data_IF_641001451699
#
_entry.id   IF_641001451699
#
_cell.length_a   1.000
_cell.length_b   1.000
_cell.length_c   1.000
_cell.angle_alpha   90.00
_cell.angle_beta   90.00
_cell.angle_gamma   90.00
#
_symmetry.space_group_name_H-M   'P 1'
#
loop_
_entity.id
_entity.type
_entity.pdbx_description
1 polymer ?
#
# COMPACT_ATOMS: atom_id res chain seq x y z
N UNK A 1 3.19 0.79 0.45
CA UNK A 1 4.04 -0.27 0.02
C UNK A 1 3.56 -1.56 -0.67
N UNK A 2 3.24 -2.01 -0.02
CA UNK A 2 2.19 -3.50 -0.61
C UNK A 2 1.63 -3.04 -2.24
N UNK A 3 1.04 -1.92 -2.60
CA UNK A 3 0.73 -1.66 -4.34
C UNK A 3 2.43 -1.68 -4.82
N UNK A 4 3.14 -1.09 -4.56
CA UNK A 4 4.52 -0.85 -4.92
C UNK A 4 5.13 -2.53 -5.47
N UNK A 5 4.82 -3.14 -4.61
CA UNK A 5 5.40 -4.45 -4.71
C UNK A 5 4.81 -5.00 -6.08
N UNK A 6 3.58 -4.84 -6.14
CA UNK A 6 2.48 -5.27 -7.29
C UNK A 6 2.66 -4.58 -8.37
N UNK A 7 2.55 -3.26 -8.56
CA UNK A 7 3.10 -2.60 -9.60
C UNK A 7 4.79 -2.24 -9.97
N UNK A 8 5.70 -2.74 -9.69
CA UNK A 8 6.60 -2.75 -9.93
C UNK A 8 7.90 -1.84 -9.48
N UNK A 9 6.77 -0.69 -8.65
CA UNK A 9 8.25 0.75 -8.51
C UNK A 9 9.23 0.29 -7.28
N UNK A 10 10.41 0.41 -7.59
CA UNK A 10 11.24 0.29 -6.57
C UNK A 10 11.69 1.37 -5.61
N UNK A 11 11.91 2.31 -6.57
CA UNK A 11 11.78 3.78 -6.13
C UNK A 11 10.69 4.05 -4.62
N UNK A 12 9.82 4.11 -5.06
CA UNK A 12 8.50 3.75 -4.03
C UNK A 12 8.26 3.41 -2.66
N UNK A 13 8.71 1.59 -3.32
CA UNK A 13 8.86 0.66 -2.17
C UNK A 13 9.62 0.99 -1.31
N UNK A 14 11.01 1.45 -1.84
CA UNK A 14 12.53 1.33 -0.77
C UNK A 14 11.57 2.81 0.01
N UNK A 15 11.22 4.15 -0.29
CA UNK A 15 10.69 5.38 0.02
C UNK A 15 9.77 4.46 1.13
N UNK A 16 8.88 3.94 0.68
CA UNK A 16 7.83 3.52 1.68
C UNK A 16 8.27 2.47 2.94
N UNK A 17 9.21 1.88 2.23
CA UNK A 17 9.66 1.14 3.54
C UNK A 17 10.25 1.54 4.86
N UNK A 18 10.97 2.94 4.18
CA UNK A 18 11.66 3.89 5.05
C UNK A 18 10.55 4.68 5.58
N UNK A 19 9.67 4.95 5.51
CA UNK A 19 8.51 5.51 6.04
C UNK A 19 7.90 4.80 6.70
N UNK A 20 7.57 3.38 6.36
CA UNK A 20 7.29 2.40 7.55
C UNK A 20 7.54 2.15 8.35
N UNK A 21 8.87 2.30 8.73
CA UNK A 21 10.15 1.71 9.76
C UNK A 21 9.70 3.12 10.74
N UNK A 22 9.93 4.63 10.02
CA UNK A 22 9.70 5.96 11.03
C UNK A 22 8.18 5.64 11.48
N UNK A 23 7.29 5.04 10.85
CA UNK A 23 5.74 4.87 11.60
C UNK A 23 5.66 3.85 12.58
N UNK A 24 6.86 2.76 12.89
CA UNK A 24 6.66 1.55 13.69
C UNK A 24 6.28 0.55 12.95
N UNK A 25 6.27 0.00 12.10
CA UNK A 25 5.87 -0.74 11.47
C UNK A 25 7.39 -1.47 11.95
N UNK A 26 6.70 -3.33 12.47
CA UNK A 26 8.28 -4.25 12.68
C UNK A 26 8.93 -4.52 11.41
N UNK A 27 9.99 -5.32 11.48
CA UNK A 27 10.47 -6.34 10.41
C UNK A 27 10.11 -7.15 10.21
N UNK A 28 9.29 -8.12 10.98
CA UNK A 28 8.15 -9.03 10.96
C UNK A 28 7.06 -8.54 9.49
N UNK A 29 6.45 -7.32 9.85
CA UNK A 29 5.68 -6.93 9.17
C UNK A 29 6.07 -6.53 7.66
N UNK A 30 7.31 -5.77 7.91
CA UNK A 30 8.09 -5.23 6.66
C UNK A 30 8.27 -6.70 5.74
N UNK A 31 9.03 -7.44 6.39
CA UNK A 31 9.25 -8.45 5.59
C UNK A 31 8.20 -9.40 5.00
N UNK A 32 7.11 -9.76 5.96
CA UNK A 32 5.88 -10.11 5.59
C UNK A 32 4.75 -10.30 4.92
N UNK A 33 5.05 -8.65 4.63
CA UNK A 33 3.54 -7.55 3.96
C UNK A 33 2.98 -8.29 2.99
N UNK A 34 3.87 -9.37 1.68
CA UNK A 34 3.52 -9.87 0.42
C UNK A 34 2.85 -10.80 0.82
N UNK A 35 2.55 -11.53 2.06
CA UNK A 35 2.09 -12.31 2.39
C UNK A 35 1.33 -12.13 3.54
N UNK A 36 0.67 -11.48 3.58
CA UNK A 36 -0.19 -10.49 4.95
C UNK A 36 -1.58 -11.41 5.05
N UNK A 37 -2.09 -11.99 3.89
CA UNK A 37 -3.31 -12.88 4.36
C UNK A 37 -3.06 -13.85 5.65
N UNK A 38 -1.75 -14.83 5.58
CA UNK A 38 -1.47 -15.71 6.38
C UNK A 38 -0.51 -15.49 8.18
N UNK A 39 -0.29 -14.30 7.68
CA UNK A 39 0.95 -13.79 8.30
C UNK A 39 0.49 -13.20 9.65
N UNK A 40 0.40 -13.53 11.05
CA UNK A 40 -0.28 -13.31 12.26
C UNK A 40 0.16 -11.55 12.74
N UNK A 41 1.45 -11.06 12.05
CA UNK A 41 1.30 -9.32 11.86
C UNK A 41 0.62 -8.51 12.37
N UNK A 42 -0.52 -8.45 11.83
CA UNK A 42 -1.27 -7.73 10.91
C UNK A 42 -2.61 -8.03 11.63
N UNK A 43 -3.07 -6.72 12.13
CA UNK A 43 -4.23 -6.24 12.64
C UNK A 43 -5.44 -6.56 11.70
N UNK A 44 -7.35 -6.94 11.85
CA UNK A 44 -7.91 -6.90 11.03
C UNK A 44 -7.96 -5.62 10.40
N UNK A 45 -8.01 -4.39 10.59
CA UNK A 45 -8.00 -3.31 10.25
C UNK A 45 -6.76 -2.81 9.10
N UNK A 46 -5.54 -3.12 9.61
CA UNK A 46 -4.62 -3.14 8.88
C UNK A 46 -4.76 -4.24 7.54
N UNK A 47 -5.39 -5.06 8.09
CA UNK A 47 -5.44 -6.61 6.77
C UNK A 47 -6.65 -6.07 5.80
N UNK A 48 -7.77 -5.54 5.87
CA UNK A 48 -8.72 -4.41 5.48
C UNK A 48 -7.73 -3.23 4.26
N UNK A 49 -6.97 -2.77 5.02
CA UNK A 49 -6.04 -1.39 4.19
C UNK A 49 -5.04 -2.20 3.73
N UNK A 50 -4.68 -3.39 3.62
CA UNK A 50 -3.63 -4.30 2.74
C UNK A 50 -4.90 -4.63 1.43
N UNK A 51 -5.92 -4.95 1.53
CA UNK A 51 -6.61 -5.75 1.06
C UNK A 51 -7.39 -4.25 -0.20
N UNK A 52 -7.50 -3.30 0.52
CA UNK A 52 -7.78 -2.19 -0.39
C UNK A 52 -6.79 -1.84 -1.24
N UNK A 53 -5.88 -1.97 -1.02
CA UNK A 53 -4.47 -1.20 -1.36
C UNK A 53 -3.64 -2.31 -2.67
N UNK A 54 -4.34 -3.60 -2.46
CA UNK A 54 -4.23 -4.74 -3.75
C UNK A 54 -5.17 -4.61 -4.31
N UNK A 55 -6.42 -4.30 -4.67
CA UNK A 55 -7.46 -4.11 -4.86
C UNK A 55 -7.51 -2.52 -6.09
N UNK A 56 -6.94 -1.83 -5.56
CA UNK A 56 -6.52 -0.98 -5.91
C UNK A 56 -5.60 -0.68 -6.94
N UNK A 57 -4.41 -1.27 -6.37
CA UNK A 57 -3.36 -1.72 -7.50
C UNK A 57 -3.75 -2.17 -8.86
N UNK A 58 -4.75 -3.14 -9.28
CA UNK A 58 -5.17 -3.32 -10.23
C UNK A 58 -6.76 -2.61 -10.52
N UNK A 59 -7.02 -1.44 -10.42
CA UNK A 59 -8.17 -0.69 -10.61
C UNK A 59 -8.76 -0.73 -12.20
N UNK A 60 -7.30 -0.45 -12.91
CA UNK A 60 -7.53 -0.17 -14.55
C UNK A 60 -8.30 -1.81 -15.10
N UNK A 61 -7.79 -3.08 -14.51
CA UNK A 61 -8.81 -4.35 -14.79
C UNK A 61 -9.97 -4.27 -14.33
N UNK A 62 -10.52 -3.97 -12.96
CA UNK A 62 -11.53 -4.35 -12.26
C UNK A 62 -11.90 -3.36 -11.33
N UNK A 63 -13.35 -2.96 -10.96
CA UNK A 63 -13.20 -2.17 -9.45
C UNK A 63 -13.09 -2.28 -8.63
N UNK A 64 -12.71 -2.11 -7.55
CA UNK A 64 -12.91 -2.54 -5.94
C UNK A 64 -13.92 -3.25 -5.78
N UNK A 65 -13.64 -4.67 -5.13
CA UNK A 65 -14.73 -5.37 -4.68
C UNK A 65 -16.04 -4.99 -3.44
N UNK A 66 -16.94 -5.14 -3.42
CA UNK A 66 -17.91 -4.59 -2.37
C UNK A 66 -17.37 -5.15 -1.05
N UNK A 67 -17.45 -6.66 -1.27
CA UNK A 67 -16.69 -7.56 0.05
C UNK A 67 -15.18 -6.51 0.77
N UNK A 68 -14.63 -6.15 -0.35
CA UNK A 68 -13.11 -5.08 0.17
C UNK A 68 -13.86 -3.71 0.85
N UNK A 69 -14.62 -3.28 0.37
CA UNK A 69 -15.05 -1.98 0.42
C UNK A 69 -16.05 -2.22 2.12
N UNK A 70 -16.74 -3.25 2.21
CA UNK A 70 -17.70 -3.41 3.63
C UNK A 70 -16.80 -3.75 4.72
N UNK A 71 -15.52 -4.35 4.35
CA UNK A 71 -14.73 -4.87 5.70
C UNK A 71 -13.70 -2.93 6.00
N UNK A 72 -13.36 -2.54 5.23
CA UNK A 72 -13.23 -1.41 5.64
C UNK A 72 -13.83 -0.14 6.19
N UNK A 73 -15.77 -0.52 5.99
CA UNK A 73 -16.54 -0.03 6.94
C UNK A 73 -16.29 0.19 8.52
N UNK A 74 -16.00 -1.24 8.75
CA UNK A 74 -15.94 -2.04 9.98
C UNK A 74 -14.73 -1.27 10.47
N UNK A 75 -13.29 -0.74 9.84
CA UNK A 75 -12.85 -0.77 11.07
C UNK A 75 -11.86 0.93 11.04
N UNK A 76 -12.49 1.28 9.83
CA UNK A 76 -12.55 2.83 9.68
C UNK A 76 -13.15 3.68 9.30
N UNK A 77 -12.98 4.88 10.26
CA UNK A 77 -14.57 6.43 10.01
C UNK A 77 -14.33 6.52 8.52
N UNK A 78 -15.22 7.62 8.32
CA UNK A 78 -15.25 8.43 7.07
C UNK A 78 -13.63 9.28 6.55
N UNK A 79 -13.21 9.82 7.49
CA UNK A 79 -12.10 10.69 7.38
C UNK A 79 -10.99 9.64 7.15
N UNK A 80 -10.82 8.59 7.95
CA UNK A 80 -9.66 8.03 7.75
C UNK A 80 -9.62 6.84 6.25
N UNK A 81 -11.07 6.60 5.74
CA UNK A 81 -11.28 6.00 4.49
C UNK A 81 -10.92 6.95 3.67
N UNK A 82 -11.05 8.28 3.59
CA UNK A 82 -11.14 9.58 2.88
C UNK A 82 -9.63 9.34 2.75
N UNK A 83 -8.28 9.59 3.43
CA UNK A 83 -7.02 9.32 3.69
C UNK A 83 -6.31 8.14 3.31
N UNK A 84 -6.85 7.09 3.08
CA UNK A 84 -6.37 5.77 2.88
C UNK A 84 -6.70 5.52 1.32
N UNK A 85 -7.52 5.91 0.53
CA UNK A 85 -7.97 6.27 -0.74
C UNK A 85 -6.84 7.23 -1.46
N UNK A 86 -7.07 8.43 -0.80
CA UNK A 86 -6.40 9.70 -1.27
C UNK A 86 -4.49 8.89 -1.06
N UNK A 87 -4.17 8.46 -0.09
CA UNK A 87 -2.74 7.89 -0.09
C UNK A 87 -2.75 6.61 -0.81
N UNK A 88 -3.39 5.56 -1.26
CA UNK A 88 -3.50 4.81 -2.57
C UNK A 88 -3.51 5.22 -3.95
N UNK A 89 -4.21 6.66 -3.59
CA UNK A 89 -4.39 7.37 -5.49
C UNK A 89 -2.87 7.73 -5.66
N UNK A 90 -2.14 8.70 -4.44
CA UNK A 90 -1.11 9.36 -4.35
C UNK A 90 -0.25 8.08 -5.04
N UNK A 91 -0.01 7.25 -4.02
CA UNK A 91 0.95 5.69 -4.64
C UNK A 91 1.15 5.35 -5.55
N UNK A 92 -0.37 5.52 -6.40
CA UNK A 92 -0.52 5.32 -8.02
C UNK A 92 0.24 6.50 -8.66
N UNK A 93 0.25 7.22 -8.60
CA UNK A 93 0.56 8.92 -9.60
C UNK A 93 2.02 8.36 -9.24
N UNK A 94 2.74 8.11 -8.19
CA UNK A 94 4.56 8.09 -7.97
C UNK A 94 5.07 7.12 -8.23
N UNK A 95 4.12 5.81 -8.31
CA UNK A 95 4.89 4.90 -8.85
C UNK A 95 5.00 4.99 -10.53
N UNK A 96 3.83 6.02 -11.10
CA UNK A 96 3.36 5.67 -12.68
C UNK A 96 4.69 6.95 -12.95
N UNK A 97 4.87 7.91 -12.17
CA UNK A 97 5.98 8.55 -12.73
C UNK A 97 7.24 7.85 -12.40
N UNK A 98 7.64 7.60 -11.15
CA UNK A 98 9.16 6.67 -11.20
C UNK A 98 9.90 5.67 -11.98
N UNK A 99 8.48 4.90 -12.86
CA UNK A 99 8.50 3.53 -13.14
C UNK A 99 8.80 4.59 -14.73
N UNK A 100 8.07 5.47 -15.23
CA UNK A 100 7.58 6.28 -16.49
C UNK A 100 9.07 6.64 -16.59
N UNK A 101 10.28 7.01 -15.77
CA UNK A 101 11.73 7.07 -15.57
C UNK A 101 12.77 6.38 -15.28
N UNK A 102 12.17 5.16 -15.02
CA UNK A 102 13.39 4.16 -14.07
C UNK A 102 13.85 4.83 -13.33
N UNK A 103 13.30 5.29 -12.41
CA UNK A 103 13.74 6.22 -11.22
C UNK A 103 14.39 4.15 -10.43
N UNK A 104 15.99 4.24 -9.77
CA UNK A 104 16.17 3.36 -9.04
C UNK A 104 16.28 3.57 -7.59
N UNK A 105 15.94 2.33 -6.94
CA UNK A 105 15.59 2.24 -5.69
C UNK A 105 16.85 3.16 -4.51
N UNK A 106 16.57 3.75 -3.88
CA UNK A 106 18.11 4.39 -3.15
C UNK A 106 18.19 6.16 -3.48
N UNK A 107 17.47 6.26 -4.40
CA UNK A 107 17.91 7.78 -4.78
C UNK A 107 17.44 9.02 -3.52
N UNK A 108 18.26 9.29 -3.50
CA UNK A 108 17.97 10.04 -2.92
C UNK A 108 17.94 11.75 -3.27
N UNK A 109 16.85 12.65 -3.31
CA UNK A 109 16.78 13.89 -4.07
C UNK A 109 17.70 15.08 -3.34
N UNK A 110 19.15 15.13 -3.12
CA UNK A 110 20.32 16.12 -2.72
C UNK A 110 19.75 17.21 -3.41
#
# INVERSE_FOLDING_TARGET
>A
MRRSQINGGSACLYADAAEARKAGATDDQLTTVAAWRDAPFFTDAERAALALAEAAARISDRPVPDAVWDDLLKHYDDRQRAVLILWTATSALFNTINNIIQEPAGTTWT
#
